data_IF_556959292143
#
_entry.id   IF_556959292143
#
_cell.length_a   1.000
_cell.length_b   1.000
_cell.length_c   1.000
_cell.angle_alpha   90.00
_cell.angle_beta   90.00
_cell.angle_gamma   90.00
#
_symmetry.space_group_name_H-M   'P 1'
#
loop_
_entity.id
_entity.type
_entity.pdbx_description
1 polymer ?
#
# COMPACT_ATOMS: atom_id res chain seq x y z
N UNK A 1 23.72 -13.46 11.31
CA UNK A 1 22.82 -12.10 10.41
C UNK A 1 21.57 -12.40 10.40
N UNK A 2 20.49 -11.34 10.33
CA UNK A 2 18.95 -11.85 10.40
C UNK A 2 18.72 -12.39 9.05
N UNK A 3 17.71 -13.81 8.86
CA UNK A 3 17.09 -14.17 7.66
C UNK A 3 16.76 -13.21 6.90
N UNK A 4 16.16 -12.21 7.60
CA UNK A 4 15.61 -11.13 6.25
C UNK A 4 16.56 -10.07 5.66
N UNK A 5 17.95 -9.94 6.26
CA UNK A 5 18.86 -8.90 5.92
C UNK A 5 19.32 -10.24 4.77
N UNK A 6 19.40 -10.94 5.10
CA UNK A 6 20.27 -12.02 4.12
C UNK A 6 19.55 -12.02 2.82
N UNK A 7 17.85 -12.56 2.73
CA UNK A 7 17.54 -12.18 1.77
C UNK A 7 17.11 -11.05 0.89
N UNK A 8 17.37 -9.62 1.37
CA UNK A 8 17.64 -9.00 0.86
C UNK A 8 18.69 -8.37 0.26
N UNK A 9 19.61 -8.55 0.99
CA UNK A 9 21.32 -9.28 0.22
C UNK A 9 21.18 -9.87 -0.74
N UNK A 10 20.44 -11.18 -1.31
CA UNK A 10 20.03 -12.23 -2.17
C UNK A 10 19.35 -11.04 -3.27
N UNK A 11 18.41 -10.85 -2.91
CA UNK A 11 18.04 -9.09 -3.95
C UNK A 11 18.98 -8.18 -4.64
N UNK A 12 19.09 -8.01 -3.65
CA UNK A 12 20.58 -7.18 -4.26
C UNK A 12 21.55 -7.79 -5.34
N UNK A 13 21.93 -9.00 -5.08
CA UNK A 13 22.65 -9.60 -6.19
C UNK A 13 22.23 -9.57 -7.62
N UNK A 14 20.63 -9.41 -7.29
CA UNK A 14 19.82 -10.13 -8.77
C UNK A 14 19.65 -8.59 -9.27
N UNK A 15 20.29 -7.18 -9.20
CA UNK A 15 20.36 -5.91 -10.04
C UNK A 15 21.05 -6.11 -10.90
N UNK A 16 20.40 -5.18 -11.72
CA UNK A 16 20.88 -5.19 -13.51
C UNK A 16 19.96 -3.84 -14.24
N UNK A 17 20.64 -2.99 -14.98
CA UNK A 17 19.93 -2.21 -15.30
C UNK A 17 18.59 -2.16 -15.46
N UNK A 18 18.23 -2.89 -16.34
CA UNK A 18 16.76 -3.51 -17.02
C UNK A 18 15.73 -3.36 -15.55
N UNK A 19 16.64 -4.44 -14.67
CA UNK A 19 15.18 -4.41 -13.39
C UNK A 19 15.14 -3.38 -12.37
N UNK A 20 16.50 -2.39 -12.30
CA UNK A 20 16.61 -1.19 -11.82
C UNK A 20 15.76 -0.07 -11.91
N UNK A 21 15.77 0.09 -13.18
CA UNK A 21 14.85 1.18 -14.07
C UNK A 21 13.46 0.29 -13.86
N UNK A 22 12.77 -0.76 -14.06
CA UNK A 22 11.56 -1.42 -13.87
C UNK A 22 10.89 -1.17 -12.41
N UNK A 23 11.82 -1.58 -11.83
CA UNK A 23 11.62 -1.75 -10.06
C UNK A 23 11.43 -0.15 -9.30
N UNK A 24 12.49 0.76 -9.83
CA UNK A 24 12.18 1.99 -9.79
C UNK A 24 10.91 2.60 -10.22
N UNK A 25 10.52 2.60 -11.65
CA UNK A 25 9.20 2.83 -12.41
C UNK A 25 7.97 2.27 -11.18
N UNK A 26 8.18 1.38 -10.97
CA UNK A 26 7.33 -0.01 -10.25
C UNK A 26 6.80 0.84 -8.95
N UNK A 27 7.73 1.19 -8.15
CA UNK A 27 7.37 2.03 -6.70
C UNK A 27 7.34 3.33 -6.84
N UNK A 28 7.49 4.01 -8.25
CA UNK A 28 6.96 5.79 -8.13
C UNK A 28 4.86 5.04 -7.91
N UNK A 29 4.74 4.50 -8.86
CA UNK A 29 3.46 4.42 -8.65
C UNK A 29 2.94 4.14 -7.62
N UNK A 30 3.60 3.48 -6.27
CA UNK A 30 3.00 3.50 -5.14
C UNK A 30 3.38 4.64 -4.37
N UNK A 31 4.28 5.94 -4.78
CA UNK A 31 4.89 6.82 -3.48
C UNK A 31 3.43 7.88 -3.75
N UNK A 32 3.79 8.24 -2.40
CA UNK A 32 2.52 8.79 -1.81
C UNK A 32 0.74 8.19 -1.69
N UNK A 33 0.71 7.20 -2.14
CA UNK A 33 -0.36 6.64 -2.84
C UNK A 33 -0.71 6.70 -4.39
N UNK A 34 0.23 7.49 -5.03
CA UNK A 34 -0.84 8.17 -6.37
C UNK A 34 -1.34 7.54 -7.53
N UNK A 35 -1.22 6.16 -7.61
CA UNK A 35 -2.14 5.26 -8.51
C UNK A 35 -3.40 5.21 -7.50
N UNK A 36 -3.84 4.88 -6.84
CA UNK A 36 -4.46 4.40 -5.55
C UNK A 36 -5.53 5.87 -5.67
N UNK A 37 -4.42 6.97 -5.49
CA UNK A 37 -5.25 8.33 -4.79
C UNK A 37 -5.93 8.53 -6.57
N UNK A 38 -5.38 8.59 -7.43
CA UNK A 38 -5.81 9.01 -8.83
C UNK A 38 -6.97 8.27 -9.19
N UNK A 39 -6.96 6.70 -9.20
CA UNK A 39 -7.83 5.82 -9.14
C UNK A 39 -9.64 5.97 -8.02
N UNK A 40 -9.04 6.35 -7.37
CA UNK A 40 -10.13 7.08 -6.07
C UNK A 40 -10.79 8.23 -6.88
N UNK A 41 -9.70 8.79 -7.20
CA UNK A 41 -10.41 10.54 -7.88
C UNK A 41 -11.33 10.53 -9.20
N UNK A 42 -11.12 9.77 -9.89
CA UNK A 42 -11.48 9.13 -11.31
C UNK A 42 -12.74 8.58 -11.29
N UNK A 43 -12.55 7.54 -10.22
CA UNK A 43 -14.00 6.87 -9.53
C UNK A 43 -15.06 7.64 -9.18
N UNK A 44 -14.57 9.06 -8.36
CA UNK A 44 -15.74 9.80 -7.67
C UNK A 44 -16.18 10.64 -8.71
N UNK A 45 -15.69 11.26 -9.55
CA UNK A 45 -16.42 11.92 -10.70
C UNK A 45 -17.31 10.91 -11.35
N UNK A 46 -17.34 9.97 -11.59
CA UNK A 46 -18.73 9.38 -12.63
C UNK A 46 -19.62 8.81 -11.25
N UNK A 47 -20.86 9.33 -11.53
CA UNK A 47 -22.16 8.76 -10.81
C UNK A 47 -21.96 7.32 -10.77
N UNK A 48 -21.96 6.48 -11.64
CA UNK A 48 -22.12 4.81 -11.94
C UNK A 48 -20.77 4.34 -10.93
N UNK A 49 -19.76 5.19 -10.71
CA UNK A 49 -18.17 4.30 -9.82
C UNK A 49 -18.41 4.91 -8.54
N UNK A 50 -18.98 5.94 -8.26
CA UNK A 50 -18.92 6.95 -7.12
C UNK A 50 -18.55 6.52 -5.61
N UNK A 51 -19.95 5.53 -5.64
CA UNK A 51 -19.61 4.78 -4.19
C UNK A 51 -18.85 4.18 -4.20
N UNK A 52 -18.26 3.38 -5.32
CA UNK A 52 -16.76 2.35 -5.61
C UNK A 52 -15.95 3.96 -4.83
N UNK A 53 -15.65 4.64 -5.70
CA UNK A 53 -14.82 5.82 -5.00
C UNK A 53 -14.72 5.96 -3.71
N UNK A 54 -15.65 6.36 -2.96
CA UNK A 54 -15.99 6.76 -1.47
C UNK A 54 -15.35 5.62 -0.57
N UNK A 55 -15.87 3.96 -1.13
CA UNK A 55 -15.08 2.64 -0.49
C UNK A 55 -13.65 2.88 -0.87
N UNK A 56 -13.24 3.12 -1.58
CA UNK A 56 -11.52 3.44 -1.70
C UNK A 56 -10.55 4.77 -1.28
N UNK A 57 -11.58 5.82 -1.09
CA UNK A 57 -11.26 6.81 -0.13
C UNK A 57 -11.30 6.81 1.52
N UNK A 58 -12.09 6.11 1.81
CA UNK A 58 -12.45 5.87 3.28
C UNK A 58 -11.20 4.67 3.67
N UNK A 59 -10.75 3.86 2.81
CA UNK A 59 -10.02 3.13 2.85
C UNK A 59 -8.92 3.36 3.11
N UNK A 60 -8.40 4.55 2.12
CA UNK A 60 -7.20 5.16 1.84
C UNK A 60 -7.00 5.95 3.20
N UNK A 61 -8.21 6.68 3.73
CA UNK A 61 -8.04 7.63 4.72
C UNK A 61 -7.63 6.84 6.09
N UNK A 62 -8.45 5.91 5.92
CA UNK A 62 -7.87 5.03 7.12
C UNK A 62 -6.77 4.52 7.16
N UNK A 63 -6.16 4.02 6.22
CA UNK A 63 -5.10 3.65 6.26
C UNK A 63 -3.82 4.66 6.30
N UNK A 64 -4.34 5.53 5.31
CA UNK A 64 -2.80 6.91 5.83
C UNK A 64 -2.82 7.23 7.19
N UNK A 65 -4.16 7.04 8.44
CA UNK A 65 -3.62 7.75 9.64
C UNK A 65 -3.52 6.40 10.62
N UNK A 66 -3.69 5.10 10.15
CA UNK A 66 -2.83 4.23 11.13
C UNK A 66 -1.60 3.63 10.25
N UNK A 67 -1.14 3.85 9.15
CA UNK A 67 -0.44 3.58 8.70
C UNK A 67 1.05 4.32 9.09
N UNK A 68 0.67 6.22 9.14
CA UNK A 68 1.67 6.86 8.74
C UNK A 68 1.73 7.21 10.49
N UNK A 69 0.49 7.44 11.10
CA UNK A 69 0.59 8.45 12.09
C UNK A 69 0.61 7.79 13.40
N UNK A 70 0.42 6.61 13.22
CA UNK A 70 0.32 5.51 14.29
C UNK A 70 1.39 4.42 14.39
N UNK A 71 1.21 3.86 13.31
CA UNK A 71 1.89 2.38 13.60
C UNK A 71 3.52 2.94 13.58
N UNK A 72 3.72 3.59 12.36
CA UNK A 72 4.95 4.16 12.12
C UNK A 72 5.80 4.59 13.35
N UNK A 73 5.37 5.42 14.05
CA UNK A 73 5.58 6.24 15.24
C UNK A 73 5.94 5.17 16.26
N UNK A 74 5.06 4.43 16.52
CA UNK A 74 4.86 3.51 17.64
C UNK A 74 5.55 2.09 17.40
N UNK A 75 6.19 1.64 16.45
CA UNK A 75 6.96 0.63 16.10
C UNK A 75 8.58 1.27 16.27
N UNK A 76 8.32 2.32 15.37
CA UNK A 76 9.56 2.97 15.05
C UNK A 76 10.88 2.29 14.20
N UNK A 77 10.68 1.45 13.31
CA UNK A 77 11.40 0.04 13.02
C UNK A 77 12.87 0.90 11.96
N UNK A 78 14.06 0.67 12.44
CA UNK A 78 15.32 1.28 10.93
C UNK A 78 14.63 0.09 10.02
N UNK A 79 15.06 1.21 9.33
CA UNK A 79 14.98 0.71 7.71
C UNK A 79 16.96 -0.61 7.43
N UNK A 80 16.36 -1.67 6.25
CA UNK A 80 17.60 -2.14 6.28
C UNK A 80 18.51 -1.71 5.69
N UNK A 81 18.16 -0.55 4.62
CA UNK A 81 19.06 0.32 3.79
C UNK A 81 20.59 0.95 4.83
N UNK A 82 19.60 1.35 6.13
CA UNK A 82 20.77 2.29 7.18
C UNK A 82 20.84 0.85 8.62
N UNK A 83 20.92 -0.30 8.34
CA UNK A 83 21.60 -1.27 8.36
C UNK A 83 22.87 -1.47 7.44
N UNK A 84 22.69 -1.96 6.10
CA UNK A 84 23.19 -2.72 4.93
C UNK A 84 23.51 -1.23 4.70
N UNK A 85 24.68 -1.21 5.12
CA UNK A 85 25.28 1.09 4.91
C UNK A 85 25.87 0.99 3.24
N UNK A 86 26.32 -0.88 2.69
CA UNK A 86 27.44 -0.94 1.61
C UNK A 86 26.24 -0.72 0.26
N UNK A 87 24.86 -1.06 0.65
CA UNK A 87 23.77 -0.97 -0.17
C UNK A 87 23.66 0.76 -1.00
N UNK A 88 24.18 0.76 -2.33
CA UNK A 88 23.80 1.40 -3.10
C UNK A 88 22.13 1.98 -3.36
N UNK A 89 21.23 3.03 -2.90
CA UNK A 89 19.79 3.18 -3.22
C UNK A 89 19.52 3.78 -4.16
N UNK A 90 18.79 2.91 -4.68
CA UNK A 90 18.10 3.70 -6.27
C UNK A 90 17.10 4.53 -6.24
N UNK A 91 16.65 4.80 -5.14
CA UNK A 91 15.40 5.89 -5.10
C UNK A 91 16.38 6.79 -4.04
N UNK A 92 15.50 7.75 -3.71
CA UNK A 92 15.91 9.03 -2.23
C UNK A 92 15.45 8.12 -0.98
N UNK A 93 16.52 8.47 -0.08
CA UNK A 93 16.10 7.42 1.11
C UNK A 93 14.61 8.05 1.81
N UNK A 94 13.85 7.39 2.26
CA UNK A 94 13.07 7.54 2.88
C UNK A 94 13.39 8.11 4.47
N UNK A 95 12.75 9.22 4.65
CA UNK A 95 12.94 9.86 6.07
C UNK A 95 12.09 9.15 6.91
N UNK A 96 11.17 8.00 7.19
CA UNK A 96 10.42 7.96 7.72
C UNK A 96 11.00 6.37 8.29
N UNK A 97 9.93 5.78 9.41
CA UNK A 97 10.25 4.55 9.67
C UNK A 97 9.63 3.40 8.75
N UNK A 98 10.27 2.15 9.17
CA UNK A 98 10.07 0.99 8.25
C UNK A 98 8.94 0.31 8.03
N UNK A 99 8.24 -0.08 9.50
CA UNK A 99 7.18 -0.87 9.89
C UNK A 99 5.79 -0.37 10.10
N UNK A 100 4.50 -0.32 9.29
CA UNK A 100 4.89 -1.19 8.02
C UNK A 100 4.49 -1.04 6.85
N UNK A 101 5.10 -1.40 5.97
CA UNK A 101 4.92 -0.84 4.12
C UNK A 101 3.78 -0.05 3.97
N UNK A 102 3.66 1.25 3.68
CA UNK A 102 2.99 2.13 3.67
C UNK A 102 2.36 2.04 1.89
N UNK A 103 3.56 1.71 0.89
CA UNK A 103 3.13 1.54 -0.12
C UNK A 103 2.88 0.32 -0.35
N UNK A 104 2.88 -1.04 0.74
CA UNK A 104 1.94 -1.97 0.35
C UNK A 104 0.74 -1.87 1.22
N UNK A 105 0.27 -1.32 2.08
CA UNK A 105 -0.56 -1.18 3.30
C UNK A 105 -1.74 -0.59 2.17
N UNK A 106 -1.51 0.75 1.21
CA UNK A 106 -2.15 1.99 0.31
C UNK A 106 -2.43 0.39 -0.81
N UNK A 107 -1.69 -0.26 -1.31
CA UNK A 107 -2.21 -1.09 -2.31
C UNK A 107 -3.08 -2.12 -1.93
N UNK A 108 -2.93 -2.51 -1.27
CA UNK A 108 -4.04 -4.21 -0.55
C UNK A 108 -5.25 -3.71 0.17
N UNK A 109 -5.01 -2.27 1.04
CA UNK A 109 -6.41 -1.53 0.72
C UNK A 109 -7.17 -1.06 0.15
N UNK A 110 -6.47 -1.08 -1.49
CA UNK A 110 -7.09 -0.30 -2.48
C UNK A 110 -8.17 -2.07 -3.00
N UNK A 111 -7.14 -2.85 -3.15
CA UNK A 111 -7.52 -4.32 -3.58
C UNK A 111 -8.82 -4.67 -2.88
N UNK A 112 -8.50 -4.36 -1.07
CA UNK A 112 -9.72 -5.31 -0.78
C UNK A 112 -10.83 -4.38 -1.01
N UNK A 113 -10.91 -2.72 -0.64
CA UNK A 113 -12.02 -1.75 -1.30
C UNK A 113 -12.71 -2.54 -2.42
N UNK A 114 -11.58 -2.59 -3.51
CA UNK A 114 -12.64 -2.85 -4.96
C UNK A 114 -13.12 -4.07 -4.39
N UNK A 115 -12.67 -5.54 -3.80
CA UNK A 115 -13.55 -6.45 -3.57
C UNK A 115 -14.89 -6.33 -3.14
N UNK A 116 -14.20 -5.18 -1.62
CA UNK A 116 -15.14 -5.12 -1.06
C UNK A 116 -16.98 -4.65 -1.69
N UNK A 117 -16.06 -3.60 -2.27
CA UNK A 117 -17.36 -3.02 -2.99
C UNK A 117 -17.81 -3.45 -4.06
N UNK A 118 -17.91 -4.77 -4.52
CA UNK A 118 -18.42 -5.73 -5.61
C UNK A 118 -17.48 -6.03 -6.73
N UNK A 119 -16.20 -4.54 -6.99
CA UNK A 119 -15.54 -5.08 -8.28
C UNK A 119 -14.71 -6.04 -8.18
N UNK A 120 -15.04 -7.09 -8.24
CA UNK A 120 -13.99 -8.23 -7.87
C UNK A 120 -13.15 -8.77 -9.21
N UNK A 121 -13.40 -8.37 -10.61
CA UNK A 121 -12.57 -8.29 -11.61
C UNK A 121 -11.50 -7.40 -11.79
N UNK A 122 -12.15 -5.94 -11.23
CA UNK A 122 -10.76 -4.74 -10.73
C UNK A 122 -10.02 -5.09 -9.94
N UNK A 123 -10.36 -5.30 -8.67
CA UNK A 123 -9.51 -5.77 -7.82
C UNK A 123 -8.46 -7.03 -8.34
N UNK A 124 -8.88 -8.23 -8.96
CA UNK A 124 -8.13 -9.12 -9.74
C UNK A 124 -7.09 -8.47 -10.45
N UNK A 125 -7.29 -7.33 -11.47
CA UNK A 125 -6.44 -6.79 -12.18
C UNK A 125 -5.82 -5.65 -11.38
N UNK A 126 -6.09 -5.19 -9.99
CA UNK A 126 -5.05 -4.36 -9.21
C UNK A 126 -4.23 -5.28 -8.59
N UNK A 127 -4.40 -6.78 -7.95
CA UNK A 127 -3.41 -7.23 -7.15
C UNK A 127 -2.53 -7.25 -7.65
N UNK A 128 -2.08 -8.09 -9.15
CA UNK A 128 -0.40 -7.81 -9.47
C UNK A 128 0.12 -6.76 -9.23
N UNK A 129 -0.71 -5.03 -9.74
CA UNK A 129 -0.14 -4.61 -9.61
C UNK A 129 0.62 -3.90 -8.23
N UNK A 130 -0.23 -4.39 -6.86
CA UNK A 130 0.15 -4.13 -5.79
C UNK A 130 1.16 -5.10 -4.96
N UNK A 131 1.06 -6.33 -5.41
CA UNK A 131 2.39 -7.10 -5.55
C UNK A 131 3.45 -6.72 -6.19
N UNK A 132 3.61 -6.35 -7.62
CA UNK A 132 4.87 -5.99 -7.86
C UNK A 132 5.31 -4.26 -7.35
N UNK A 133 4.14 -3.42 -6.71
CA UNK A 133 4.62 -2.74 -5.61
C UNK A 133 5.47 -3.09 -4.51
N UNK A 134 4.53 -3.88 -4.27
CA UNK A 134 5.33 -4.12 -2.47
C UNK A 134 6.65 -5.30 -2.68
N UNK A 135 6.69 -5.82 -3.99
CA UNK A 135 8.09 -6.65 -4.01
C UNK A 135 9.27 -6.01 -4.43
N UNK A 136 8.92 -4.43 -5.39
CA UNK A 136 9.46 -3.59 -5.44
C UNK A 136 10.37 -2.84 -4.40
N UNK A 137 9.46 -2.52 -3.32
CA UNK A 137 10.09 -2.18 -1.90
C UNK A 137 11.16 -3.33 -1.17
N UNK A 138 11.08 -4.36 -1.39
CA UNK A 138 12.21 -5.26 -0.87
C UNK A 138 13.20 -5.13 -1.88
N UNK A 139 13.24 -5.39 -3.28
CA UNK A 139 13.77 -5.05 -4.21
C UNK A 139 15.08 -4.09 -3.61
N UNK A 140 14.48 -2.81 -3.72
CA UNK A 140 15.19 -1.65 -3.56
C UNK A 140 15.70 -1.28 -1.82
N UNK A 141 15.79 -2.69 -0.93
CA UNK A 141 15.90 -2.46 0.38
C UNK A 141 15.77 -1.33 1.24
N UNK A 142 14.21 -1.05 0.91
CA UNK A 142 13.67 0.17 1.81
C UNK A 142 13.14 -0.70 2.90
N UNK A 143 12.39 -2.24 2.85
CA UNK A 143 11.79 -2.82 3.46
C UNK A 143 12.17 -3.92 3.61
N UNK A 144 11.75 -4.61 4.92
CA UNK A 144 12.09 -6.25 4.86
C UNK A 144 11.02 -6.93 4.60
N UNK A 145 10.98 -8.24 4.18
CA UNK A 145 9.55 -9.10 4.30
C UNK A 145 8.54 -8.67 5.33
N UNK A 146 8.94 -8.95 6.12
CA UNK A 146 7.47 -8.45 7.37
C UNK A 146 7.17 -7.13 7.31
N UNK A 147 7.65 -6.11 6.97
CA UNK A 147 7.06 -4.99 6.53
C UNK A 147 6.01 -4.81 5.52
N UNK A 148 5.94 -5.91 4.64
CA UNK A 148 5.50 -5.77 3.20
C UNK A 148 4.46 -6.72 4.08
N UNK A 149 4.76 -8.32 5.03
CA UNK A 149 3.12 -8.48 5.39
C UNK A 149 2.26 -7.51 6.78
N UNK A 150 2.96 -7.13 7.14
CA UNK A 150 2.73 -6.09 8.06
C UNK A 150 1.35 -5.38 6.96
N UNK A 151 2.26 -4.78 5.85
CA UNK A 151 1.21 -3.68 4.98
C UNK A 151 0.02 -4.04 4.59
N UNK A 152 0.32 -5.89 3.98
CA UNK A 152 -0.90 -6.28 3.27
C UNK A 152 -1.71 -6.93 4.69
N UNK A 153 -1.74 -7.05 5.75
CA UNK A 153 -2.33 -7.19 6.90
C UNK A 153 -3.44 -6.03 7.43
N UNK A 154 -2.65 -5.17 7.70
CA UNK A 154 -2.95 -3.68 7.57
C UNK A 154 -3.93 -3.05 6.65
N UNK A 155 -3.20 -3.30 5.51
CA UNK A 155 -4.30 -3.04 3.80
C UNK A 155 -5.67 -3.63 3.61
N UNK A 156 -5.22 -4.80 4.35
CA UNK A 156 -6.76 -5.53 4.19
C UNK A 156 -8.10 -5.46 4.72
N UNK A 157 -7.57 -5.22 6.25
CA UNK A 157 -8.26 -4.47 7.16
C UNK A 157 -8.69 -2.76 7.15
N UNK A 158 -7.73 -2.20 6.75
CA UNK A 158 -8.54 -0.59 6.13
C UNK A 158 -9.43 -0.49 5.00
N UNK A 159 -9.06 -1.38 4.28
CA UNK A 159 -10.11 -1.96 2.46
C UNK A 159 -11.32 -2.25 2.98
N UNK A 160 -11.60 -3.45 3.81
CA UNK A 160 -12.78 -4.00 5.25
C UNK A 160 -13.38 -2.79 5.40
N UNK A 161 -12.44 -2.32 6.58
CA UNK A 161 -13.42 -1.47 7.23
C UNK A 161 -13.89 0.12 6.65
N UNK A 162 -12.94 0.74 5.38
CA UNK A 162 -13.47 1.21 4.47
C UNK A 162 -15.16 1.15 4.04
N UNK A 163 -15.24 -0.10 3.53
CA UNK A 163 -15.91 -0.42 2.53
C UNK A 163 -17.13 -0.92 3.73
N UNK A 164 -17.13 -1.20 5.14
CA UNK A 164 -18.27 -1.43 6.16
C UNK A 164 -18.32 -0.09 6.37
N UNK A 165 -17.62 0.90 6.69
CA UNK A 165 -18.03 2.64 6.94
C UNK A 165 -19.04 2.90 6.04
N UNK A 166 -18.58 2.75 4.67
CA UNK A 166 -19.30 3.70 3.92
C UNK A 166 -20.97 2.81 3.55
N UNK A 167 -20.96 1.46 3.86
CA UNK A 167 -22.00 0.79 3.87
C UNK A 167 -22.82 1.31 4.98
N UNK A 168 -22.43 1.77 6.65
CA UNK A 168 -22.69 1.65 7.92
C UNK A 168 -23.55 3.04 7.25
N UNK A 169 -22.89 4.26 6.79
CA UNK A 169 -23.30 5.59 6.39
C UNK A 169 -24.86 5.73 5.23
N UNK A 170 -24.55 4.90 4.49
CA UNK A 170 -25.65 4.91 3.33
C UNK A 170 -26.74 4.07 4.38
N UNK A 171 -26.91 3.30 4.95
CA UNK A 171 -28.43 2.50 5.97
C UNK A 171 -28.44 3.65 6.62
N UNK A 172 -27.61 4.55 7.02
CA UNK A 172 -28.68 5.86 7.94
C UNK A 172 -29.27 6.57 7.38
N UNK A 173 -28.33 6.83 6.24
CA UNK A 173 -28.86 7.90 5.24
C UNK A 173 -30.59 7.69 4.74
N UNK A 174 -30.65 6.17 4.34
CA UNK A 174 -31.51 5.71 3.86
C UNK A 174 -33.09 5.29 4.88
N UNK A 175 -32.68 5.54 6.21
CA UNK A 175 -33.71 5.52 7.13
C UNK A 175 -34.26 7.02 7.12
N UNK A 176 -35.83 6.85 7.14
CA UNK A 176 -36.70 8.35 7.10
C UNK A 176 -36.12 8.36 9.05
N UNK A 177 -35.79 10.14 8.89
CA UNK A 177 -36.24 10.60 10.28
C UNK A 177 -37.39 10.64 10.21
N UNK A 178 -38.28 9.88 11.19
CA UNK A 178 -39.51 9.80 11.59
C UNK A 178 -39.76 11.35 12.66
#
# INVERSE_FOLDING_TARGET
MNAELTFLQFLQSLHSPMLDGSMCFITRLGDSGILWVTLTAVLLVFRKTRRVGCVLAAALLIDAVLCNLLLKPLVARVRPCDILTEVQLLIPHPDDFSFPSGHTAASFASVTALWMAGKKQWAMAALPVGVLIAFSRMYLCVHYPTDILGGVILGAACGWAGAWLVKKVERRMAIPRN
#
